data_IF_692659004937
#
_entry.id   IF_692659004937
#
_cell.length_a   1.000
_cell.length_b   1.000
_cell.length_c   1.000
_cell.angle_alpha   90.00
_cell.angle_beta   90.00
_cell.angle_gamma   90.00
#
_symmetry.space_group_name_H-M   'P 1'
#
loop_
_entity.id
_entity.type
_entity.pdbx_description
1 polymer ?
#
# COMPACT_ATOMS: atom_id res chain seq x y z
N UNK A 1 17.55 19.59 -7.21
CA UNK A 1 17.35 18.41 -8.32
C UNK A 1 15.72 18.49 -8.21
N UNK A 2 15.12 18.12 -9.09
CA UNK A 2 13.28 17.07 -9.14
C UNK A 2 13.40 16.48 -7.67
N UNK A 3 12.18 17.01 -6.87
CA UNK A 3 12.24 16.04 -5.80
C UNK A 3 12.90 16.38 -4.13
N UNK A 4 13.52 17.87 -4.62
CA UNK A 4 14.00 18.03 -3.12
C UNK A 4 13.08 18.92 -2.76
N UNK A 5 12.19 19.44 -3.69
CA UNK A 5 11.12 20.60 -3.21
C UNK A 5 9.82 20.10 -1.75
N UNK A 6 9.77 20.40 -1.39
CA UNK A 6 9.39 20.11 0.16
C UNK A 6 7.38 19.76 -0.20
N UNK A 7 7.44 18.71 -0.18
CA UNK A 7 5.82 18.31 -0.57
C UNK A 7 5.14 19.49 0.50
N UNK A 8 4.01 20.35 0.26
CA UNK A 8 3.21 21.21 0.93
C UNK A 8 2.07 20.12 1.37
N UNK A 9 2.22 18.78 2.25
CA UNK A 9 1.40 18.62 3.46
C UNK A 9 0.65 19.37 4.46
N UNK A 10 -0.63 20.00 3.37
CA UNK A 10 -1.72 20.72 3.96
C UNK A 10 -2.42 19.97 5.71
N UNK A 11 -2.07 20.14 6.43
CA UNK A 11 -2.40 19.98 7.70
C UNK A 11 -2.17 21.21 8.98
N UNK A 12 -3.07 21.64 9.18
CA UNK A 12 -3.80 22.43 10.58
C UNK A 12 -2.53 23.35 10.83
N UNK A 13 -3.41 24.72 11.21
CA UNK A 13 -3.50 25.64 11.99
C UNK A 13 -2.47 26.73 11.78
N UNK A 14 -2.27 28.10 11.62
CA UNK A 14 -1.97 29.31 12.10
C UNK A 14 -0.55 29.11 13.40
N UNK A 15 0.38 29.44 12.68
CA UNK A 15 1.13 29.64 14.01
C UNK A 15 2.21 30.52 12.88
N UNK A 16 1.90 32.41 12.70
CA UNK A 16 3.00 32.81 11.88
C UNK A 16 4.26 32.40 12.46
N UNK A 17 5.17 32.48 11.58
CA UNK A 17 6.42 32.83 11.64
C UNK A 17 6.92 32.80 9.79
N UNK A 18 7.58 33.86 9.89
CA UNK A 18 8.47 33.66 8.12
C UNK A 18 8.32 33.23 6.79
N UNK A 19 7.38 33.43 6.23
CA UNK A 19 7.87 32.53 4.54
C UNK A 19 9.27 33.37 4.29
N UNK A 20 9.95 32.47 4.67
CA UNK A 20 11.49 32.57 4.15
C UNK A 20 11.01 32.03 2.40
N UNK A 21 11.74 32.99 1.59
CA UNK A 21 11.83 32.62 0.02
C UNK A 21 12.78 31.35 0.01
N UNK A 22 12.04 30.21 0.06
CA UNK A 22 13.35 29.15 0.51
C UNK A 22 13.99 28.74 -1.06
N UNK A 23 15.15 29.26 -0.66
CA UNK A 23 16.26 28.99 -1.94
C UNK A 23 16.13 27.51 -2.46
N UNK A 24 16.49 26.83 -4.39
CA UNK A 24 16.68 25.94 -4.11
C UNK A 24 17.34 25.07 -3.02
N UNK A 25 17.00 23.60 -2.22
CA UNK A 25 17.71 23.23 -1.57
C UNK A 25 19.06 22.43 -2.68
N UNK A 26 19.98 22.84 -2.28
CA UNK A 26 21.16 21.51 -2.95
C UNK A 26 21.63 20.81 -2.35
N UNK A 27 22.68 19.88 -3.27
CA UNK A 27 23.18 18.73 -2.50
C UNK A 27 24.50 19.35 -1.60
N UNK A 28 24.35 18.97 -0.15
CA UNK A 28 25.34 19.01 0.55
C UNK A 28 26.44 17.95 0.72
N UNK A 29 26.07 16.83 0.80
CA UNK A 29 26.45 15.43 0.78
C UNK A 29 25.53 14.36 1.32
N UNK A 30 26.36 12.86 0.53
CA UNK A 30 25.70 11.87 0.44
C UNK A 30 26.00 11.22 1.70
N UNK A 31 25.29 10.47 2.47
CA UNK A 31 25.45 9.41 3.57
C UNK A 31 26.37 8.50 2.87
N UNK A 32 27.17 8.03 3.93
CA UNK A 32 28.45 7.06 3.66
C UNK A 32 28.26 5.73 3.57
N UNK A 33 26.83 5.48 4.24
CA UNK A 33 26.52 4.24 4.70
C UNK A 33 25.15 3.67 3.59
N UNK A 34 25.13 2.54 3.05
CA UNK A 34 24.26 1.99 2.20
C UNK A 34 23.27 1.13 2.64
N UNK A 35 22.12 1.38 3.00
CA UNK A 35 21.81 -0.03 3.02
C UNK A 35 20.90 -0.69 1.59
N UNK A 36 21.31 -2.10 1.44
CA UNK A 36 20.83 -3.02 0.41
C UNK A 36 19.76 -3.85 1.07
N UNK A 37 17.99 -3.56 0.48
CA UNK A 37 16.90 -4.53 0.30
C UNK A 37 17.15 -5.61 0.02
N UNK A 38 16.93 -6.40 1.07
CA UNK A 38 16.64 -7.78 0.58
C UNK A 38 15.59 -8.39 -0.41
N UNK A 39 15.63 -8.04 -1.46
CA UNK A 39 14.92 -8.48 -2.72
C UNK A 39 15.64 -8.85 -3.79
N UNK A 40 14.76 -9.49 -4.49
CA UNK A 40 15.21 -10.15 -6.10
C UNK A 40 15.72 -9.33 -6.73
N UNK A 41 16.14 -7.96 -6.57
CA UNK A 41 16.90 -6.48 -7.49
C UNK A 41 17.48 -5.82 -6.61
N UNK A 42 17.70 -6.38 -5.32
CA UNK A 42 18.66 -5.77 -4.23
C UNK A 42 18.74 -4.38 -4.41
N UNK A 43 17.67 -3.55 -4.84
CA UNK A 43 17.71 -1.76 -4.57
C UNK A 43 18.51 -1.18 -3.58
N UNK A 44 19.10 -0.44 -3.23
CA UNK A 44 19.94 0.68 -2.65
C UNK A 44 19.33 1.50 -1.98
N UNK A 45 19.11 1.28 -0.77
CA UNK A 45 18.65 2.72 -0.18
C UNK A 45 19.47 4.04 0.36
N UNK A 46 19.52 4.78 -0.50
CA UNK A 46 20.81 6.30 -0.35
C UNK A 46 19.79 7.26 0.19
N UNK A 47 20.70 7.96 1.00
CA UNK A 47 20.49 9.31 2.00
C UNK A 47 21.52 10.21 1.27
N UNK A 48 20.70 11.17 0.99
CA UNK A 48 20.95 13.01 0.73
C UNK A 48 20.88 13.20 1.57
N UNK A 49 22.04 14.18 1.96
CA UNK A 49 21.70 15.45 3.24
C UNK A 49 21.45 16.43 2.63
N UNK A 50 20.77 17.46 2.15
CA UNK A 50 20.72 18.95 2.11
C UNK A 50 21.15 20.27 2.31
N UNK A 51 21.27 21.28 1.57
CA UNK A 51 21.94 22.13 2.16
C UNK A 51 20.87 22.91 3.00
N UNK A 52 19.98 22.63 3.32
CA UNK A 52 18.97 22.75 4.24
C UNK A 52 19.59 22.01 5.39
N UNK A 53 20.12 20.86 5.63
CA UNK A 53 20.47 19.88 6.22
C UNK A 53 19.88 18.53 6.82
N UNK A 54 18.27 19.17 6.21
CA UNK A 54 17.43 17.56 5.74
C UNK A 54 17.88 16.45 5.12
N UNK A 55 17.59 15.39 5.82
CA UNK A 55 17.79 14.14 5.22
C UNK A 55 16.67 13.89 3.90
N UNK A 56 16.69 13.31 2.86
CA UNK A 56 16.35 13.43 1.95
C UNK A 56 16.67 11.83 1.19
N UNK A 57 15.61 10.68 1.31
CA UNK A 57 15.70 9.25 1.48
C UNK A 57 15.48 8.99 0.20
N UNK A 58 15.87 7.93 -0.61
CA UNK A 58 16.21 7.29 -2.36
C UNK A 58 16.35 6.13 -2.45
N UNK A 59 15.34 5.42 -3.17
CA UNK A 59 15.41 3.68 -3.20
C UNK A 59 16.26 3.90 -4.66
N UNK A 60 17.69 3.71 -4.98
CA UNK A 60 18.07 3.76 -6.44
C UNK A 60 17.76 2.18 -6.75
N UNK A 61 17.15 2.21 -7.96
CA UNK A 61 16.39 0.78 -8.54
C UNK A 61 17.45 0.60 -9.83
N UNK A 62 17.85 -0.18 -10.19
CA UNK A 62 19.13 -0.70 -11.20
C UNK A 62 18.05 -1.64 -12.51
N UNK A 63 18.66 -1.83 -13.38
CA UNK A 63 17.69 -2.63 -14.28
C UNK A 63 15.98 -2.59 -14.58
N UNK A 64 15.35 -1.20 -14.93
CA UNK A 64 14.35 -0.91 -14.59
C UNK A 64 14.45 0.54 -15.01
N UNK A 65 13.18 0.61 -15.88
CA UNK A 65 13.15 1.55 -16.61
C UNK A 65 12.09 2.36 -15.89
N UNK A 66 12.66 3.34 -15.19
CA UNK A 66 11.32 4.33 -14.68
C UNK A 66 10.60 5.35 -15.07
N UNK A 67 10.96 5.49 -16.48
CA UNK A 67 10.08 6.45 -16.74
C UNK A 67 8.94 6.52 -17.12
N UNK A 68 7.90 5.22 -17.29
CA UNK A 68 6.58 5.06 -17.07
C UNK A 68 5.88 5.62 -15.53
N UNK A 69 6.71 5.09 -14.27
CA UNK A 69 6.03 5.66 -13.09
C UNK A 69 6.46 7.13 -12.99
N UNK A 70 7.66 8.20 -13.85
CA UNK A 70 7.52 9.32 -13.75
C UNK A 70 6.31 10.04 -14.17
N UNK A 71 5.75 9.40 -15.56
CA UNK A 71 4.75 9.81 -15.84
C UNK A 71 3.79 9.80 -15.27
N UNK A 72 3.29 8.88 -14.58
CA UNK A 72 2.35 8.55 -13.69
C UNK A 72 1.97 9.67 -12.67
N UNK A 73 3.62 9.37 -11.87
CA UNK A 73 3.55 10.92 -10.44
C UNK A 73 3.08 12.10 -11.11
N UNK A 74 3.71 12.67 -12.46
CA UNK A 74 3.36 13.53 -13.46
C UNK A 74 1.42 14.21 -13.53
N UNK A 75 0.87 12.56 -13.41
CA UNK A 75 -0.68 13.12 -13.98
C UNK A 75 -1.09 12.81 -12.31
N UNK A 76 -0.50 12.28 -11.53
CA UNK A 76 -1.56 12.15 -10.12
C UNK A 76 -0.75 13.61 -9.30
N UNK A 77 -0.05 14.25 -9.97
CA UNK A 77 -0.09 15.83 -9.46
C UNK A 77 -0.56 16.92 -10.34
N UNK A 78 -0.88 16.25 -11.20
CA UNK A 78 -1.74 17.12 -12.21
C UNK A 78 -3.62 17.08 -11.86
N UNK A 79 -3.94 15.50 -11.72
CA UNK A 79 -5.00 15.14 -10.26
C UNK A 79 -5.51 15.92 -9.32
N UNK A 80 -4.50 16.45 -8.14
CA UNK A 80 -4.70 17.16 -7.28
C UNK A 80 -4.20 18.58 -7.51
N UNK A 81 -3.86 19.23 -8.73
CA UNK A 81 -4.22 20.26 -9.25
C UNK A 81 -5.74 20.32 -9.71
N UNK A 82 -5.81 19.58 -10.17
CA UNK A 82 -7.73 19.73 -10.69
C UNK A 82 -8.63 19.23 -9.37
N UNK A 83 -8.19 17.88 -8.73
CA UNK A 83 -9.42 18.30 -7.41
C UNK A 83 -9.57 19.70 -6.67
N UNK A 84 -8.19 20.23 -6.23
CA UNK A 84 -8.08 21.49 -5.85
C UNK A 84 -8.77 22.84 -6.01
N UNK A 85 -9.09 22.95 -7.56
CA UNK A 85 -9.52 24.19 -8.36
C UNK A 85 -10.69 23.60 -8.23
N UNK A 86 -11.49 22.55 -8.02
CA UNK A 86 -12.78 22.16 -7.46
C UNK A 86 -13.27 22.72 -5.87
N UNK A 87 -14.31 23.68 -5.88
CA UNK A 87 -14.49 24.14 -4.88
C UNK A 87 -15.61 23.09 -3.96
N UNK A 88 -15.97 22.43 -5.08
CA UNK A 88 -17.26 21.09 -3.96
C UNK A 88 -16.39 19.93 -3.84
N UNK A 89 -14.85 19.41 -4.23
CA UNK A 89 -13.90 19.03 -3.49
C UNK A 89 -12.97 19.47 -2.09
N UNK A 90 -12.65 20.39 -2.15
CA UNK A 90 -12.20 21.44 -1.43
C UNK A 90 -12.54 21.03 -0.09
N UNK A 91 -13.70 21.18 0.34
CA UNK A 91 -14.39 20.71 1.43
C UNK A 91 -13.97 19.19 2.23
N UNK A 92 -13.83 18.25 1.47
CA UNK A 92 -13.87 16.56 1.46
C UNK A 92 -11.97 16.34 1.67
N UNK A 93 -11.41 17.65 1.52
CA UNK A 93 -9.78 17.25 1.80
C UNK A 93 -9.30 16.18 0.92
N UNK A 94 -9.92 15.56 0.04
CA UNK A 94 -8.96 14.34 -1.06
C UNK A 94 -8.14 15.11 -1.52
N UNK A 95 -6.70 14.20 -1.49
CA UNK A 95 -5.49 14.42 -2.06
C UNK A 95 -5.50 12.74 -2.60
N UNK A 96 -4.45 12.71 -3.54
CA UNK A 96 -3.58 11.79 -4.52
C UNK A 96 -2.20 11.58 -3.68
N UNK A 97 -1.80 11.06 -2.76
CA UNK A 97 -0.42 10.97 -2.68
C UNK A 97 0.60 10.12 -3.57
N UNK A 98 1.32 10.80 -4.03
CA UNK A 98 2.66 10.89 -5.23
C UNK A 98 4.03 11.14 -4.20
N UNK A 99 4.91 10.64 -4.92
CA UNK A 99 6.47 10.76 -4.61
C UNK A 99 7.31 10.59 -5.50
N UNK A 100 8.60 11.75 -5.70
CA UNK A 100 9.58 11.73 -6.96
C UNK A 100 10.10 11.01 -7.55
N UNK A 101 10.39 10.58 -8.79
CA UNK A 101 10.62 9.92 -9.49
C UNK A 101 11.44 10.34 -10.59
N UNK A 102 13.32 9.95 -10.23
CA UNK A 102 13.91 10.60 -11.06
C UNK A 102 14.79 9.52 -11.73
N UNK A 103 14.21 9.57 -13.33
CA UNK A 103 15.05 8.45 -14.33
C UNK A 103 16.32 8.87 -14.34
N UNK A 104 17.17 7.94 -14.47
CA UNK A 104 18.91 8.34 -14.30
C UNK A 104 19.27 8.12 -16.09
N UNK A 105 18.60 6.82 -16.67
CA UNK A 105 19.34 5.90 -17.62
C UNK A 105 17.74 5.23 -17.57
N UNK A 106 17.76 4.90 -19.27
CA UNK A 106 16.81 4.00 -19.52
C UNK A 106 16.66 2.34 -18.74
N UNK A 107 17.78 2.31 -17.92
CA UNK A 107 17.93 1.32 -16.57
C UNK A 107 18.18 1.17 -15.83
N UNK A 108 18.14 2.74 -14.96
CA UNK A 108 18.17 3.13 -13.59
C UNK A 108 17.80 4.21 -13.42
N UNK A 109 17.17 4.18 -11.98
CA UNK A 109 16.67 5.55 -11.57
C UNK A 109 16.45 5.62 -10.06
N UNK A 110 16.02 6.88 -9.60
CA UNK A 110 15.74 7.12 -7.97
C UNK A 110 14.21 7.44 -8.08
N UNK A 111 13.51 6.61 -6.75
CA UNK A 111 12.23 6.95 -6.41
C UNK A 111 12.42 7.55 -4.81
N UNK A 112 11.60 8.14 -4.83
CA UNK A 112 11.99 8.55 -3.09
C UNK A 112 11.04 7.77 -2.57
N UNK A 113 12.01 7.68 -0.96
CA UNK A 113 11.30 7.36 -0.03
C UNK A 113 10.24 7.55 0.60
N UNK A 114 8.83 6.78 0.91
CA UNK A 114 7.93 7.54 1.47
C UNK A 114 7.49 7.08 2.83
N UNK A 115 8.30 8.05 3.93
CA UNK A 115 8.50 7.29 5.54
C UNK A 115 7.06 7.22 5.51
N UNK A 116 6.55 6.50 6.91
CA UNK A 116 5.55 6.22 8.00
C UNK A 116 4.26 5.38 7.27
N UNK A 117 4.91 4.67 5.99
CA UNK A 117 4.06 3.69 5.20
C UNK A 117 4.27 2.71 5.78
N UNK A 118 2.79 1.80 5.83
CA UNK A 118 2.77 0.30 5.87
C UNK A 118 2.28 -0.26 5.02
N UNK A 119 2.64 -1.69 4.48
CA UNK A 119 1.51 -2.50 3.41
C UNK A 119 0.79 -3.30 3.85
N UNK A 120 -0.44 -3.01 3.40
CA UNK A 120 -1.65 -3.25 4.10
C UNK A 120 -1.59 -4.57 4.46
N UNK A 121 -0.45 -5.84 3.50
CA UNK A 121 0.03 -6.97 3.73
C UNK A 121 0.89 -7.09 4.87
N UNK A 122 1.92 -6.04 5.72
CA UNK A 122 2.12 -6.10 6.70
C UNK A 122 1.29 -5.68 7.71
N UNK A 123 0.50 -5.42 7.40
CA UNK A 123 -0.66 -5.33 8.63
C UNK A 123 -1.35 -6.21 9.17
N UNK A 124 -1.81 -7.67 7.81
CA UNK A 124 -2.56 -8.96 7.80
C UNK A 124 -1.33 -9.45 8.73
N UNK A 125 0.06 -9.67 8.11
CA UNK A 125 1.07 -10.69 8.53
C UNK A 125 1.38 -10.58 10.27
N UNK A 126 1.49 -8.94 10.32
CA UNK A 126 1.21 -8.85 12.07
C UNK A 126 0.46 -9.54 12.71
N UNK A 127 -0.92 -9.19 12.17
CA UNK A 127 -2.15 -9.80 12.98
C UNK A 127 -2.14 -11.21 12.95
N UNK A 128 -1.67 -11.83 12.33
CA UNK A 128 -1.46 -13.51 12.06
C UNK A 128 -0.55 -13.74 13.33
N UNK A 129 0.64 -13.12 13.21
CA UNK A 129 2.05 -13.20 13.91
C UNK A 129 1.38 -13.38 15.49
N UNK A 130 0.49 -12.19 16.19
CA UNK A 130 -0.41 -11.85 17.54
C UNK A 130 -1.10 -12.81 17.90
N UNK A 131 -2.45 -13.58 16.65
CA UNK A 131 -3.47 -14.72 16.81
C UNK A 131 -2.60 -15.68 16.87
N UNK A 132 -1.31 -16.22 16.39
CA UNK A 132 -0.71 -17.21 16.53
C UNK A 132 -0.04 -17.34 18.37
N UNK A 133 0.62 -16.11 18.51
CA UNK A 133 1.28 -16.16 19.64
C UNK A 133 0.04 -16.18 20.65
N UNK A 134 -1.07 -15.52 20.93
CA UNK A 134 -1.76 -15.53 21.76
C UNK A 134 -2.55 -16.95 21.77
N UNK A 135 -2.64 -17.54 20.76
CA UNK A 135 -3.04 -19.28 21.07
C UNK A 135 -1.83 -20.22 21.81
N UNK A 136 -0.73 -20.21 21.44
CA UNK A 136 0.34 -21.13 21.97
C UNK A 136 0.30 -20.32 23.27
N UNK A 137 0.25 -19.08 24.05
CA UNK A 137 0.45 -18.42 25.23
C UNK A 137 -1.26 -19.24 25.95
N UNK A 138 -2.20 -19.17 25.30
CA UNK A 138 -3.53 -19.49 26.15
C UNK A 138 -3.68 -21.58 26.08
N UNK A 139 -2.52 -22.18 25.54
CA UNK A 139 -2.76 -23.34 25.47
C UNK A 139 -1.31 -24.40 26.58
N UNK A 140 -0.76 -23.43 27.48
CA UNK A 140 0.21 -23.80 28.44
C UNK A 140 1.02 -24.58 28.32
N UNK A 141 2.02 -24.12 27.27
CA UNK A 141 3.01 -25.09 27.03
C UNK A 141 4.64 -24.86 27.53
N UNK A 142 4.99 -26.23 28.22
CA UNK A 142 6.47 -25.71 29.12
C UNK A 142 7.32 -25.65 28.05
N UNK A 143 8.13 -24.51 28.50
CA UNK A 143 8.65 -23.22 27.90
C UNK A 143 10.35 -23.66 27.63
N UNK A 144 10.25 -24.81 27.26
CA UNK A 144 11.47 -25.66 26.21
C UNK A 144 11.62 -26.04 24.73
N UNK A 145 10.92 -25.15 23.64
CA UNK A 145 11.10 -25.05 22.70
C UNK A 145 10.61 -24.11 22.13
N UNK A 146 11.97 -22.56 22.06
CA UNK A 146 12.48 -22.22 20.89
C UNK A 146 11.90 -22.15 19.84
N UNK A 147 11.18 -20.83 19.55
CA UNK A 147 10.72 -20.26 17.90
C UNK A 147 9.40 -20.46 17.57
N UNK A 148 8.54 -19.94 17.57
CA UNK A 148 6.90 -19.74 17.22
C UNK A 148 7.33 -20.03 15.54
N UNK A 149 6.59 -21.27 14.93
CA UNK A 149 6.35 -21.35 13.69
C UNK A 149 6.14 -20.43 12.87
N UNK A 150 6.52 -20.44 11.86
CA UNK A 150 6.50 -19.30 11.10
C UNK A 150 4.54 -19.12 10.13
N UNK A 151 4.27 -18.00 10.78
CA UNK A 151 3.02 -17.63 9.48
C UNK A 151 3.03 -17.89 8.29
N UNK A 152 2.11 -19.04 7.91
CA UNK A 152 1.81 -19.77 6.79
C UNK A 152 1.15 -18.41 5.70
N UNK A 153 2.11 -19.14 4.41
CA UNK A 153 2.20 -17.94 3.57
C UNK A 153 0.57 -17.90 2.67
N UNK A 154 0.35 -16.87 2.35
CA UNK A 154 -1.62 -16.57 1.62
C UNK A 154 -1.55 -18.08 0.55
N UNK A 155 -0.37 -18.76 -0.11
CA UNK A 155 -0.81 -19.68 -1.53
C UNK A 155 -0.98 -20.97 0.26
N UNK A 156 0.29 -21.34 0.79
CA UNK A 156 -0.48 -22.28 1.63
C UNK A 156 -1.71 -22.15 2.48
N UNK A 157 -2.55 -21.39 2.60
CA UNK A 157 -3.54 -20.95 3.62
C UNK A 157 -4.78 -21.83 2.07
N UNK A 158 -4.54 -21.00 1.04
CA UNK A 158 -5.15 -21.18 -0.19
C UNK A 158 -5.28 -22.45 -0.80
N UNK A 159 -4.07 -23.31 -0.81
CA UNK A 159 -3.84 -24.43 -0.85
C UNK A 159 -4.43 -25.62 -0.11
N UNK A 160 -4.10 -25.26 1.08
CA UNK A 160 -4.84 -25.89 2.47
C UNK A 160 -6.09 -26.19 2.33
N UNK A 161 -7.19 -25.16 1.99
CA UNK A 161 -8.64 -25.34 1.80
C UNK A 161 -8.95 -25.75 0.26
N UNK A 162 -8.59 -25.31 -0.79
CA UNK A 162 -8.80 -25.47 -2.47
C UNK A 162 -8.71 -27.31 -2.28
N UNK A 163 -7.79 -27.81 -2.11
CA UNK A 163 -7.75 -28.96 -2.13
C UNK A 163 -8.42 -30.05 -1.56
N UNK A 164 -8.84 -30.47 -0.15
CA UNK A 164 -9.81 -30.65 0.36
C UNK A 164 -11.06 -30.43 -0.31
N UNK A 165 -11.53 -29.50 -0.59
CA UNK A 165 -12.91 -28.84 -1.07
C UNK A 165 -12.89 -29.55 -2.44
N UNK A 166 -12.14 -29.72 -3.60
CA UNK A 166 -11.88 -30.33 -4.76
C UNK A 166 -12.20 -32.00 -4.55
N UNK A 167 -11.54 -32.27 -3.39
CA UNK A 167 -11.61 -33.67 -3.08
C UNK A 167 -12.87 -34.08 -2.54
N UNK A 168 -13.88 -33.30 -2.20
CA UNK A 168 -14.92 -33.09 -1.54
C UNK A 168 -16.15 -33.31 -2.46
N UNK A 169 -15.89 -32.93 -3.61
CA UNK A 169 -16.19 -33.20 -5.35
C UNK A 169 -16.34 -33.85 -5.54
N UNK A 170 -15.28 -34.84 -5.44
CA UNK A 170 -15.05 -35.80 -6.28
C UNK A 170 -13.32 -35.66 -7.19
N UNK A 171 -13.17 -34.73 -7.18
CA UNK A 171 -12.02 -34.20 -7.90
C UNK A 171 -10.94 -34.50 -7.18
N UNK A 172 -10.22 -35.61 -7.38
CA UNK A 172 -9.23 -36.45 -6.98
C UNK A 172 -7.61 -36.20 -7.64
N UNK A 173 -8.09 -36.07 -9.36
CA UNK A 173 -6.78 -35.57 -10.45
C UNK A 173 -6.76 -34.07 -10.30
N UNK A 174 -5.22 -33.60 -10.29
CA UNK A 174 -5.06 -32.05 -10.28
C UNK A 174 -5.38 -31.57 -11.45
N UNK A 175 -6.13 -31.32 -11.93
CA UNK A 175 -6.85 -30.52 -12.98
C UNK A 175 -6.46 -28.94 -12.79
N UNK A 176 -6.14 -28.51 -14.32
CA UNK A 176 -5.89 -26.91 -14.60
C UNK A 176 -6.56 -26.09 -13.36
N UNK A 177 -6.10 -25.23 -13.14
CA UNK A 177 -6.83 -24.17 -12.14
C UNK A 177 -8.40 -23.74 -12.80
N UNK A 178 -7.78 -23.49 -14.34
CA UNK A 178 -8.83 -22.73 -14.82
C UNK A 178 -10.27 -23.59 -14.83
N UNK A 179 -9.88 -25.18 -14.95
CA UNK A 179 -11.18 -25.68 -15.07
C UNK A 179 -11.49 -26.38 -13.53
N UNK A 180 -11.21 -25.67 -12.50
CA UNK A 180 -11.93 -25.92 -11.33
C UNK A 180 -13.22 -24.76 -11.06
N UNK A 181 -14.12 -26.26 -10.54
CA UNK A 181 -15.60 -25.66 -10.22
C UNK A 181 -15.80 -23.61 -9.82
N UNK A 182 -16.60 -23.01 -10.05
CA UNK A 182 -16.82 -21.66 -9.52
C UNK A 182 -17.52 -21.71 -8.21
N UNK A 183 -18.14 -22.46 -8.13
CA UNK A 183 -18.64 -23.41 -6.64
C UNK A 183 -17.86 -23.69 -5.39
N UNK A 184 -16.42 -24.20 -5.64
CA UNK A 184 -15.64 -24.78 -5.10
C UNK A 184 -14.82 -23.56 -4.54
N UNK A 185 -14.13 -22.60 -5.70
CA UNK A 185 -13.63 -21.44 -5.46
C UNK A 185 -14.60 -20.35 -4.75
N UNK A 186 -15.53 -20.40 -4.92
CA UNK A 186 -16.31 -19.68 -4.23
C UNK A 186 -16.91 -19.68 -2.30
N UNK A 187 -16.96 -20.99 -2.33
CA UNK A 187 -16.98 -21.56 -0.93
C UNK A 187 -15.76 -21.41 -0.20
N UNK A 188 -14.68 -21.99 -0.74
CA UNK A 188 -13.66 -21.76 -0.62
C UNK A 188 -12.74 -19.96 0.28
N UNK A 189 -13.06 -19.21 -0.79
CA UNK A 189 -13.06 -17.75 -0.47
C UNK A 189 -13.77 -17.54 0.31
N UNK A 190 -15.25 -17.96 0.57
CA UNK A 190 -15.86 -17.04 1.76
C UNK A 190 -15.62 -17.52 3.30
N UNK A 191 -15.26 -18.96 2.86
CA UNK A 191 -14.69 -20.02 4.44
C UNK A 191 -13.13 -18.88 5.04
N UNK A 192 -12.63 -18.66 4.27
CA UNK A 192 -11.11 -17.47 3.94
C UNK A 192 -11.49 -16.31 4.75
N UNK A 193 -12.21 -15.96 4.06
CA UNK A 193 -13.12 -14.27 4.43
C UNK A 193 -13.73 -14.27 5.44
N UNK A 194 -14.09 -15.65 6.34
CA UNK A 194 -14.51 -15.69 7.59
C UNK A 194 -13.59 -15.41 8.58
N UNK A 195 -12.28 -16.03 8.10
CA UNK A 195 -11.37 -16.24 9.04
C UNK A 195 -10.81 -15.48 9.25
N UNK A 196 -10.49 -13.98 8.34
CA UNK A 196 -9.92 -13.06 8.34
C UNK A 196 -10.36 -11.81 9.00
N UNK A 197 -9.99 -11.02 9.87
CA UNK A 197 -10.90 -10.21 10.60
C UNK A 197 -11.31 -8.84 9.20
N UNK A 198 -12.49 -8.69 9.21
CA UNK A 198 -13.08 -7.53 8.64
C UNK A 198 -12.48 -5.95 8.56
N UNK A 199 -12.71 -5.71 10.41
CA UNK A 199 -12.16 -4.23 10.90
C UNK A 199 -10.69 -3.67 10.77
N UNK A 200 -9.66 -4.50 10.28
CA UNK A 200 -8.44 -4.68 10.50
C UNK A 200 -7.57 -3.52 10.89
N UNK A 201 -8.04 -2.51 9.30
CA UNK A 201 -7.15 -1.48 8.98
C UNK A 201 -8.23 -0.73 10.32
N UNK A 202 -9.19 -0.46 10.26
CA UNK A 202 -10.21 0.52 10.71
C UNK A 202 -9.69 0.36 12.23
N UNK A 203 -9.30 -0.91 12.60
CA UNK A 203 -9.10 -1.02 14.23
C UNK A 203 -7.24 -0.54 14.37
N UNK A 204 -6.48 -0.56 13.41
CA UNK A 204 -4.80 -0.17 13.12
C UNK A 204 -5.24 1.56 13.49
N UNK A 205 -6.08 1.87 12.11
CA UNK A 205 -6.85 3.78 12.37
C UNK A 205 -6.74 4.30 13.81
N UNK A 206 -7.93 3.51 14.24
CA UNK A 206 -7.99 4.11 15.57
C UNK A 206 -6.91 4.01 16.67
N UNK A 207 -6.59 2.87 16.57
CA UNK A 207 -5.19 2.68 17.62
C UNK A 207 -3.97 3.69 17.33
N UNK A 208 -4.21 4.32 16.32
CA UNK A 208 -3.04 4.59 15.65
C UNK A 208 -3.52 6.79 16.16
N UNK A 209 -4.69 6.61 16.32
CA UNK A 209 -4.89 7.75 16.38
C UNK A 209 -5.32 8.86 18.07
N UNK A 210 -4.90 9.90 18.15
CA UNK A 210 -5.05 10.71 19.63
C UNK A 210 -6.51 11.34 19.45
N UNK A 211 -7.29 10.16 19.62
CA UNK A 211 -8.95 10.51 19.98
C UNK A 211 -10.01 10.71 18.91
N UNK A 212 -11.08 10.58 19.34
CA UNK A 212 -12.17 10.28 18.15
C UNK A 212 -12.44 11.90 17.13
N UNK A 213 -11.40 13.16 17.09
CA UNK A 213 -11.59 13.79 16.22
C UNK A 213 -10.31 13.49 15.30
N UNK A 214 -8.91 13.09 16.08
CA UNK A 214 -7.57 12.88 14.81
C UNK A 214 -8.53 11.75 14.26
N UNK A 215 -9.05 10.43 14.91
CA UNK A 215 -9.62 9.20 13.77
C UNK A 215 -10.23 9.69 13.28
N UNK A 216 -11.24 10.47 12.65
CA UNK A 216 -12.62 10.98 12.31
C UNK A 216 -11.67 11.88 10.90
N UNK A 217 -10.43 12.70 11.51
CA UNK A 217 -10.22 13.62 10.45
C UNK A 217 -9.34 12.25 9.54
N UNK A 218 -8.65 11.12 9.72
CA UNK A 218 -8.07 10.12 9.00
C UNK A 218 -8.87 8.91 8.19
N UNK A 219 -9.81 9.04 8.83
CA UNK A 219 -11.21 8.21 8.21
C UNK A 219 -11.54 8.73 6.77
N UNK A 220 -11.69 9.97 6.98
CA UNK A 220 -12.09 10.93 5.87
C UNK A 220 -11.00 11.14 4.11
N UNK A 221 -9.61 11.07 5.20
CA UNK A 221 -8.49 10.88 4.24
C UNK A 221 -7.88 9.88 4.01
N UNK A 222 -8.86 8.65 4.48
CA UNK A 222 -8.52 7.32 4.02
C UNK A 222 -9.82 7.28 2.56
N UNK A 223 -10.92 7.69 3.23
CA UNK A 223 -11.79 7.30 2.06
C UNK A 223 -11.65 8.03 0.66
N UNK A 224 -11.45 9.22 1.31
CA UNK A 224 -10.89 10.06 -0.12
C UNK A 224 -9.94 9.61 -0.84
N UNK A 225 -8.84 9.61 -0.12
CA UNK A 225 -7.56 8.99 -0.99
C UNK A 225 -7.75 7.47 -1.83
N UNK A 226 -8.47 6.24 -1.27
CA UNK A 226 -9.54 5.08 -1.50
C UNK A 226 -9.95 5.32 -2.73
N UNK A 227 -10.74 6.09 -3.14
CA UNK A 227 -12.22 6.98 -3.81
C UNK A 227 -11.38 7.38 -5.28
N UNK A 228 -10.08 8.36 -4.87
CA UNK A 228 -9.82 8.87 -5.82
C UNK A 228 -8.66 7.79 -6.56
N UNK A 229 -8.14 7.00 -5.79
CA UNK A 229 -6.94 6.05 -6.07
C UNK A 229 -7.69 5.00 -6.97
N UNK A 230 -9.19 4.81 -6.93
CA UNK A 230 -9.81 3.48 -7.34
C UNK A 230 -10.33 4.38 -8.57
N UNK A 231 -10.68 5.21 -8.97
CA UNK A 231 -11.12 6.13 -10.15
C UNK A 231 -9.84 6.08 -11.02
N UNK A 232 -8.69 6.51 -10.49
CA UNK A 232 -7.37 6.77 -11.43
C UNK A 232 -7.02 5.60 -11.66
N UNK A 233 -7.04 4.53 -11.18
CA UNK A 233 -6.50 2.83 -11.10
C UNK A 233 -7.72 2.58 -12.23
N UNK A 234 -8.87 2.51 -11.96
CA UNK A 234 -9.88 2.21 -13.51
C UNK A 234 -9.20 3.09 -14.65
N UNK A 235 -9.31 4.54 -14.37
CA UNK A 235 -9.00 5.05 -15.82
C UNK A 235 -7.66 4.65 -16.23
N UNK A 236 -6.29 4.57 -15.66
CA UNK A 236 -5.29 4.00 -16.44
C UNK A 236 -5.21 2.57 -16.33
N UNK A 237 -6.04 2.06 -15.97
CA UNK A 237 -6.29 0.23 -16.34
C UNK A 237 -4.91 -0.14 -15.40
N UNK A 238 -4.82 0.35 -14.23
CA UNK A 238 -3.99 -0.11 -13.14
C UNK A 238 -4.05 -1.67 -12.73
N UNK A 239 -3.43 -2.35 -12.77
CA UNK A 239 -3.21 -3.97 -12.17
C UNK A 239 -2.64 -4.42 -11.56
N UNK A 240 -2.46 -5.43 -10.67
CA UNK A 240 -1.15 -6.23 -10.01
C UNK A 240 -1.13 -5.54 -8.56
N UNK A 241 -2.54 -4.91 -8.10
CA UNK A 241 -2.84 -4.08 -6.94
C UNK A 241 -3.16 -5.00 -5.58
N UNK A 242 -1.80 -5.62 -5.59
CA UNK A 242 -2.03 -6.73 -4.19
C UNK A 242 -1.71 -5.63 -2.77
N UNK A 243 -1.58 -6.39 -1.94
CA UNK A 243 -1.61 -5.79 -0.46
C UNK A 243 -0.05 -4.95 -0.05
N UNK A 244 0.85 -5.62 -0.92
CA UNK A 244 2.52 -5.44 -0.76
C UNK A 244 2.31 -3.95 -1.69
N UNK A 245 1.48 -3.67 -2.46
CA UNK A 245 1.42 -2.14 -3.42
C UNK A 245 0.48 -1.45 -3.24
N UNK A 246 -0.52 -2.01 -2.05
CA UNK A 246 -1.10 -0.74 -1.52
C UNK A 246 -0.77 -0.35 0.20
N UNK A 247 -0.12 0.69 0.24
CA UNK A 247 0.38 1.36 1.24
C UNK A 247 -0.58 2.15 2.33
N UNK A 248 -0.75 2.10 3.26
CA UNK A 248 -1.02 2.97 4.45
C UNK A 248 -0.25 3.84 5.21
N UNK A 249 -0.67 5.09 5.03
CA UNK A 249 0.09 6.02 5.99
C UNK A 249 -0.95 6.17 7.32
N UNK A 250 -0.29 5.51 8.55
CA UNK A 250 -1.47 5.71 9.84
C UNK A 250 -1.67 7.02 10.67
N UNK A 251 -0.08 7.89 10.47
CA UNK A 251 -0.37 9.34 10.88
C UNK A 251 -0.95 9.76 10.32
N UNK A 252 -1.46 10.01 8.82
CA UNK A 252 -2.33 10.93 8.16
C UNK A 252 -3.65 10.37 7.77
N UNK A 253 -3.73 8.94 7.87
CA UNK A 253 -4.77 8.32 7.28
C UNK A 253 -5.17 7.85 5.40
N UNK A 254 -3.68 8.30 5.09
CA UNK A 254 -4.31 8.29 3.46
C UNK A 254 -3.35 6.67 2.92
N UNK A 255 -3.65 6.59 1.87
CA UNK A 255 -3.20 5.31 1.18
C UNK A 255 -2.11 5.88 0.02
N UNK A 256 -1.18 5.24 0.15
CA UNK A 256 -0.18 5.19 -1.00
C UNK A 256 0.13 4.14 -2.10
N UNK A 257 -0.23 4.17 -3.23
CA UNK A 257 0.20 3.49 -4.38
C UNK A 257 1.08 3.09 -4.33
N UNK A 258 1.93 2.06 -5.12
CA UNK A 258 3.70 1.58 -5.49
C UNK A 258 3.64 0.66 -6.74
N UNK A 259 4.27 0.50 -7.35
CA UNK A 259 5.28 0.02 -8.62
C UNK A 259 3.73 -0.34 -9.69
N UNK A 260 4.07 0.89 -10.60
CA UNK A 260 3.13 1.19 -11.07
C UNK A 260 3.18 0.40 -12.82
N UNK A 261 4.27 -1.01 -12.56
CA UNK A 261 4.78 -1.49 -14.08
C UNK A 261 3.80 -1.89 -14.67
N UNK A 262 2.36 -2.94 -14.20
CA UNK A 262 1.28 -2.76 -14.78
C UNK A 262 0.21 -1.88 -14.88
N UNK A 263 0.30 -1.22 -15.69
CA UNK A 263 -0.51 0.05 -16.12
C UNK A 263 -1.20 0.04 -17.74
N UNK A 264 -2.18 0.53 -17.98
CA UNK A 264 -3.07 0.51 -19.52
C UNK A 264 -3.25 -1.10 -19.38
N UNK A 265 -3.91 -1.48 -18.56
CA UNK A 265 -4.82 -2.78 -18.97
C UNK A 265 -3.64 -4.25 -18.76
N UNK A 266 -2.68 -3.92 -18.70
CA UNK A 266 -1.58 -5.40 -18.68
C UNK A 266 -1.97 -6.24 -17.79
N UNK A 267 -2.78 -5.94 -16.80
CA UNK A 267 -3.31 -7.01 -15.60
C UNK A 267 -4.37 -8.49 -16.53
N UNK A 268 -4.39 -7.86 -17.40
CA UNK A 268 -5.64 -8.84 -18.35
C UNK A 268 -4.99 -9.59 -19.14
N UNK A 269 -3.43 -9.80 -19.04
CA UNK A 269 -2.72 -10.53 -19.76
C UNK A 269 -1.69 -10.93 -18.92
N UNK A 270 -2.11 -11.35 -17.67
CA UNK A 270 -1.21 -11.65 -16.35
C UNK A 270 -1.67 -13.39 -16.68
N UNK A 271 -1.09 -14.23 -15.88
CA UNK A 271 -1.60 -15.43 -16.10
C UNK A 271 -2.45 -15.98 -15.43
N UNK A 272 -3.15 -14.96 -14.94
CA UNK A 272 -4.37 -15.52 -14.10
C UNK A 272 -4.92 -13.90 -14.15
N UNK A 273 -5.25 -13.30 -15.11
CA UNK A 273 -6.12 -12.00 -15.31
C UNK A 273 -6.46 -11.22 -14.20
N UNK A 274 -6.46 -10.55 -14.11
CA UNK A 274 -7.38 -9.90 -13.16
C UNK A 274 -8.51 -8.48 -13.87
N UNK A 275 -9.70 -9.56 -13.45
CA UNK A 275 -10.74 -8.73 -13.70
C UNK A 275 -11.35 -7.51 -13.25
N UNK A 276 -11.01 -7.08 -12.28
CA UNK A 276 -11.70 -6.16 -11.33
C UNK A 276 -10.82 -4.86 -11.63
N UNK A 277 -11.43 -3.63 -11.92
CA UNK A 277 -10.81 -2.19 -11.96
C UNK A 277 -10.26 -1.79 -11.01
N UNK A 278 -10.66 -2.27 -9.67
CA UNK A 278 -9.29 -1.86 -8.64
C UNK A 278 -9.97 -2.76 -7.24
N UNK A 279 -9.12 -2.41 -6.14
CA UNK A 279 -9.75 -2.94 -5.00
C UNK A 279 -10.21 -2.39 -4.17
N UNK A 280 -11.14 -3.20 -3.59
CA UNK A 280 -12.00 -3.11 -2.89
C UNK A 280 -12.85 -4.02 -2.30
N UNK A 281 -11.95 -4.80 -1.48
CA UNK A 281 -12.05 -6.22 -0.30
C UNK A 281 -12.81 -5.96 0.35
N UNK A 282 -13.43 -7.09 1.17
CA UNK A 282 -13.44 -6.61 2.64
C UNK A 282 -13.28 -6.16 3.64
N UNK A 283 -11.95 -6.04 4.09
CA UNK A 283 -11.30 -4.97 4.71
C UNK A 283 -11.43 -3.50 4.00
N UNK A 284 -10.71 -3.15 3.02
CA UNK A 284 -11.04 -1.92 2.65
C UNK A 284 -12.41 -1.04 2.88
N UNK A 285 -13.29 -2.39 2.70
CA UNK A 285 -15.00 -1.65 2.88
C UNK A 285 -15.35 -1.23 4.13
N UNK A 286 -14.73 -2.55 4.85
CA UNK A 286 -15.04 -2.12 6.44
C UNK A 286 -13.90 -1.14 6.93
N UNK A 287 -13.32 -0.45 6.35
CA UNK A 287 -12.38 0.45 6.82
C UNK A 287 -12.68 1.75 6.66
N UNK A 288 -14.02 2.00 5.90
CA UNK A 288 -14.46 3.31 5.42
C UNK A 288 -15.29 3.74 6.61
N UNK A 289 -15.86 2.77 7.70
CA UNK A 289 -16.58 3.25 8.52
C UNK A 289 -17.79 2.02 8.51
N UNK A 290 -19.34 2.61 9.41
CA UNK A 290 -19.89 1.63 9.27
C UNK A 290 -21.05 2.10 8.19
N UNK A 291 -20.97 2.93 7.56
CA UNK A 291 -21.82 3.04 6.21
C UNK A 291 -21.03 2.52 4.75
N UNK A 292 -19.90 1.44 5.22
CA UNK A 292 -19.31 1.56 4.02
C UNK A 292 -19.09 2.35 3.15
N UNK A 293 -19.19 1.63 1.73
CA UNK A 293 -19.26 3.06 0.55
C UNK A 293 -19.91 4.17 0.66
N UNK A 294 -20.82 3.74 1.10
CA UNK A 294 -22.02 5.34 1.48
C UNK A 294 -21.63 6.30 1.78
N UNK A 295 -20.76 6.58 2.65
CA UNK A 295 -20.19 7.18 3.83
C UNK A 295 -19.64 8.83 3.22
#
# INVERSE_FOLDING_TARGET
MPGLEKQITVSESEAGLNTSSSGIVTIASFCEQVAILSTKTKPKKIIIVGSDGEKYTYLLKGREDLRLDARIMQLLQAVNNFLHSSSAVQSQSVCVRFYSITPISGRAGLIQWVDSVVSIYSVFKAWQSRVQLAQLSALGANAKQTVPPPVPRPMDMFYGKIIPALKEKGIRRVISRRDWPHEVKRKVLLDLMKEAPKQLLYQELWCASEGFKAFSSKLKRYSGSVAAMSIIGHVLGLGDRHLDNILMDFCSGDIVHIDYNVCFDKGQRLKIPEIVPFHLTQTIEAALGLTGIQS
#
